data_IF_767540320135
#
_entry.id   IF_767540320135
#
_cell.length_a   1.000
_cell.length_b   1.000
_cell.length_c   1.000
_cell.angle_alpha   90.00
_cell.angle_beta   90.00
_cell.angle_gamma   90.00
#
_symmetry.space_group_name_H-M   'P 1'
#
loop_
_entity.id
_entity.type
_entity.pdbx_description
1 polymer ?
#
# COMPACT_ATOMS: atom_id res chain seq x y z
N UNK A 1 -23.29 -8.18 8.80
CA UNK A 1 -22.16 -8.91 8.27
C UNK A 1 -21.05 -8.51 9.28
N UNK A 2 -20.16 -10.01 9.09
CA UNK A 2 -19.09 -10.13 10.41
C UNK A 2 -17.91 -10.32 9.78
N UNK A 3 -16.88 -9.28 10.07
CA UNK A 3 -14.88 -9.67 9.41
C UNK A 3 -14.72 -10.70 10.25
N UNK A 4 -13.90 -11.62 9.49
CA UNK A 4 -13.02 -12.45 9.71
C UNK A 4 -11.75 -12.46 9.83
N UNK A 5 -11.28 -11.60 9.14
CA UNK A 5 -9.87 -11.46 9.33
C UNK A 5 -9.35 -9.99 8.33
N UNK A 6 -8.21 -9.66 8.93
CA UNK A 6 -7.77 -8.45 7.65
C UNK A 6 -6.44 -8.86 7.30
N UNK A 7 -6.25 -8.81 6.07
CA UNK A 7 -5.18 -9.72 5.04
C UNK A 7 -3.24 -8.95 5.29
N UNK A 8 -3.53 -7.50 6.07
CA UNK A 8 -2.38 -7.52 6.88
C UNK A 8 -1.57 -8.03 7.69
N UNK A 9 0.08 -8.08 7.57
CA UNK A 9 0.78 -8.71 8.62
C UNK A 9 -0.34 -8.36 10.48
N UNK A 10 -0.15 -7.36 10.55
CA UNK A 10 -0.81 -6.93 11.89
C UNK A 10 -2.07 -6.13 11.78
N UNK A 11 -2.51 -5.76 13.36
CA UNK A 11 -3.80 -5.26 13.64
C UNK A 11 -4.12 -4.05 12.81
N UNK A 12 -5.24 -3.88 12.17
CA UNK A 12 -5.16 -2.21 11.61
C UNK A 12 -5.86 -1.34 12.62
N UNK A 13 -5.28 0.55 12.47
CA UNK A 13 -6.14 0.88 13.46
C UNK A 13 -7.67 1.28 13.20
N UNK A 14 -8.27 0.69 11.55
CA UNK A 14 -9.51 1.07 11.08
C UNK A 14 -10.09 -0.25 11.79
N UNK A 15 -9.84 -1.48 11.91
CA UNK A 15 -10.22 -2.90 12.71
C UNK A 15 -9.57 -3.16 13.08
N UNK A 16 -9.53 -2.67 14.61
CA UNK A 16 -8.82 -3.12 15.75
C UNK A 16 -8.95 -4.36 16.19
N UNK A 17 -10.30 -4.98 16.17
CA UNK A 17 -10.63 -6.29 16.75
C UNK A 17 -11.05 -7.08 15.62
N UNK A 18 -10.24 -6.97 14.51
CA UNK A 18 -10.45 -7.83 13.33
C UNK A 18 -8.89 -8.44 13.65
N UNK A 19 -8.59 -9.88 13.73
CA UNK A 19 -7.26 -10.72 13.45
C UNK A 19 -6.74 -10.26 12.23
N UNK A 20 -5.08 -10.33 12.41
CA UNK A 20 -4.83 -10.65 10.98
C UNK A 20 -4.82 -12.28 10.56
N UNK A 21 -5.16 -12.30 9.33
CA UNK A 21 -5.04 -13.77 8.92
C UNK A 21 -3.61 -14.36 8.95
N UNK A 22 -2.23 -13.78 9.21
CA UNK A 22 -1.10 -14.16 9.24
C UNK A 22 -1.11 -15.05 10.44
N UNK A 23 -1.95 -14.12 11.20
CA UNK A 23 -1.99 -15.32 13.02
C UNK A 23 -2.21 -16.82 12.94
N UNK A 24 -2.89 -17.34 11.74
CA UNK A 24 -3.85 -18.54 11.47
C UNK A 24 -2.96 -18.98 10.36
N UNK A 25 -2.40 -18.25 9.19
CA UNK A 25 -1.31 -18.86 8.46
C UNK A 25 0.00 -18.04 8.22
N UNK A 26 0.72 -18.54 8.59
CA UNK A 26 2.31 -17.49 8.59
C UNK A 26 2.80 -17.18 7.41
N UNK A 27 2.85 -15.85 7.36
CA UNK A 27 3.27 -15.55 5.97
C UNK A 27 2.12 -14.47 5.02
N UNK A 28 1.10 -14.61 5.29
CA UNK A 28 -0.08 -14.40 4.60
C UNK A 28 -0.21 -12.93 4.79
N UNK A 29 -0.22 -12.22 3.40
CA UNK A 29 -0.16 -10.71 3.55
C UNK A 29 -0.56 -10.26 1.80
N UNK A 30 -1.82 -9.46 1.88
CA UNK A 30 -1.89 -8.73 0.39
C UNK A 30 -2.77 -7.77 1.13
N UNK A 31 -1.96 -6.56 0.75
CA UNK A 31 -2.32 -5.27 0.84
C UNK A 31 -2.02 -4.17 -0.39
N UNK A 32 -3.47 -4.09 -0.39
CA UNK A 32 -3.94 -2.85 -1.37
C UNK A 32 -3.22 -1.63 -0.95
N UNK A 33 -2.40 -0.64 -2.05
CA UNK A 33 -1.67 0.11 -1.63
C UNK A 33 -2.16 1.64 -3.06
N UNK A 34 -1.95 2.61 -2.59
CA UNK A 34 -1.61 3.59 -3.50
C UNK A 34 -0.91 4.52 -3.47
N UNK A 35 -0.22 5.10 -4.70
CA UNK A 35 0.51 6.25 -4.93
C UNK A 35 0.73 6.75 -6.34
N UNK A 36 1.20 7.78 -5.68
CA UNK A 36 1.97 8.41 -7.28
C UNK A 36 3.13 7.88 -8.43
N UNK A 37 2.33 8.32 -9.48
CA UNK A 37 3.89 8.50 -10.57
C UNK A 37 3.74 9.64 -11.70
N UNK A 38 5.25 9.81 -11.89
CA UNK A 38 4.88 10.92 -13.28
C UNK A 38 5.71 10.58 -14.23
N UNK A 39 5.27 11.10 -15.06
CA UNK A 39 5.42 10.90 -16.71
C UNK A 39 7.16 11.08 -16.61
N UNK A 40 8.17 10.05 -17.61
CA UNK A 40 9.63 9.61 -17.62
C UNK A 40 10.06 11.16 -17.92
N UNK A 41 11.21 11.34 -17.43
CA UNK A 41 11.76 12.73 -17.40
C UNK A 41 11.51 14.11 -16.50
N UNK A 42 10.26 13.64 -15.81
CA UNK A 42 9.74 14.56 -15.05
C UNK A 42 11.30 15.26 -14.26
N UNK A 43 11.69 16.30 -13.73
CA UNK A 43 12.91 16.78 -13.08
C UNK A 43 12.96 16.39 -11.66
N UNK A 44 13.75 15.60 -11.16
CA UNK A 44 13.86 15.69 -10.09
C UNK A 44 13.78 16.21 -8.80
N UNK A 45 14.03 17.61 -9.03
CA UNK A 45 13.76 18.57 -7.97
C UNK A 45 12.21 18.92 -7.92
N UNK A 46 10.94 18.64 -8.98
CA UNK A 46 9.83 18.64 -8.82
C UNK A 46 8.86 17.45 -8.47
N UNK A 47 9.83 16.14 -8.54
CA UNK A 47 9.49 14.83 -7.84
C UNK A 47 9.60 15.36 -6.31
N UNK A 48 10.66 15.63 -5.56
CA UNK A 48 11.29 15.94 -4.22
C UNK A 48 9.83 16.93 -3.70
N UNK A 49 9.57 18.41 -4.77
CA UNK A 49 8.70 19.27 -3.93
C UNK A 49 7.28 18.77 -3.64
N UNK A 50 6.87 17.80 -5.03
CA UNK A 50 5.63 17.17 -5.19
C UNK A 50 5.47 16.20 -3.50
N UNK A 51 6.65 15.36 -3.72
CA UNK A 51 6.57 14.22 -2.66
C UNK A 51 6.36 14.87 -1.25
N UNK A 52 7.73 16.08 -0.65
CA UNK A 52 7.36 16.64 0.59
C UNK A 52 6.80 17.54 0.74
N UNK A 53 5.31 18.13 -0.10
CA UNK A 53 4.33 18.68 -0.20
C UNK A 53 3.15 17.38 0.41
N UNK A 54 3.10 16.45 0.03
CA UNK A 54 2.52 15.59 -0.23
C UNK A 54 2.81 14.60 1.53
N UNK A 55 3.76 14.48 2.13
CA UNK A 55 4.47 14.14 3.12
C UNK A 55 4.14 14.89 4.39
N UNK A 56 4.07 16.01 3.80
CA UNK A 56 3.38 17.32 4.84
C UNK A 56 1.83 17.06 5.00
N UNK A 57 1.17 16.93 3.83
CA UNK A 57 -0.56 16.57 4.13
C UNK A 57 -0.76 15.43 4.62
N UNK A 58 -0.23 14.59 4.35
CA UNK A 58 -0.50 13.05 4.99
C UNK A 58 -0.02 13.21 6.97
N UNK A 59 0.69 14.24 7.39
CA UNK A 59 0.76 14.50 8.72
C UNK A 59 -0.63 14.83 8.98
N UNK A 60 -1.34 15.77 8.60
CA UNK A 60 -2.63 16.13 9.16
C UNK A 60 -4.01 15.62 9.43
N UNK A 61 -3.95 15.71 10.60
CA UNK A 61 -5.04 14.83 11.43
C UNK A 61 -6.32 14.86 10.09
N UNK A 62 -6.82 15.87 9.50
CA UNK A 62 -7.81 16.05 8.37
C UNK A 62 -7.55 14.70 7.29
N UNK A 63 -6.66 15.00 6.84
CA UNK A 63 -6.28 13.73 5.67
C UNK A 63 -6.01 12.82 6.71
N UNK A 64 -5.28 12.28 7.31
CA UNK A 64 -5.71 11.01 8.43
C UNK A 64 -7.10 10.52 8.46
N UNK A 65 -7.59 11.61 9.14
CA UNK A 65 -9.00 10.96 9.60
C UNK A 65 -9.77 10.67 8.14
N UNK A 66 -9.87 11.40 7.22
CA UNK A 66 -10.35 10.89 5.56
C UNK A 66 -10.14 9.91 5.32
N UNK A 67 -8.63 9.53 5.14
CA UNK A 67 -8.27 8.03 4.70
C UNK A 67 -8.61 7.47 5.64
N UNK A 68 -8.69 7.49 6.82
CA UNK A 68 -9.03 5.98 8.24
C UNK A 68 -10.77 5.94 7.34
N UNK A 69 -11.81 6.85 6.85
CA UNK A 69 -12.83 6.64 7.16
C UNK A 69 -12.70 5.99 5.54
N UNK A 70 -12.12 6.34 4.94
CA UNK A 70 -12.08 5.19 3.25
C UNK A 70 -11.42 4.08 3.53
N UNK A 71 -11.01 3.97 4.77
CA UNK A 71 -10.41 2.42 4.92
C UNK A 71 -8.78 2.15 4.68
N UNK A 72 -7.95 3.36 4.82
CA UNK A 72 -6.82 3.77 4.53
C UNK A 72 -6.03 3.79 6.00
N UNK A 73 -4.79 3.84 5.80
CA UNK A 73 -3.72 4.02 6.85
C UNK A 73 -3.33 5.56 5.70
N UNK A 74 -2.85 6.17 6.78
CA UNK A 74 -1.38 6.83 6.10
C UNK A 74 -0.23 6.68 5.68
N UNK A 75 0.28 6.48 4.79
CA UNK A 75 1.84 5.54 4.24
C UNK A 75 2.34 6.89 3.24
N UNK A 76 3.63 6.90 3.22
CA UNK A 76 4.53 7.73 3.11
C UNK A 76 6.11 7.28 3.17
N UNK A 77 6.93 7.59 1.90
CA UNK A 77 8.15 7.34 1.64
C UNK A 77 8.93 8.64 0.74
N UNK A 78 10.34 8.02 0.26
CA UNK A 78 11.08 8.74 -0.58
C UNK A 78 10.59 7.98 -1.84
N UNK A 79 10.79 8.93 -2.85
CA UNK A 79 10.61 8.34 -4.09
C UNK A 79 11.34 7.59 -4.71
N UNK A 80 12.59 7.22 -4.22
CA UNK A 80 13.76 5.79 -4.23
C UNK A 80 12.97 4.92 -3.46
N UNK A 81 12.55 4.71 -2.61
CA UNK A 81 12.14 3.84 -1.37
C UNK A 81 10.75 2.98 -2.19
N UNK A 82 10.00 4.26 -2.59
CA UNK A 82 8.34 4.20 -3.36
C UNK A 82 8.68 3.46 -5.10
N UNK A 83 9.95 3.39 -5.79
CA UNK A 83 10.42 2.68 -6.78
C UNK A 83 11.12 1.75 -6.52
N UNK A 84 11.75 1.60 -5.45
CA UNK A 84 12.15 0.31 -4.53
C UNK A 84 11.32 -0.92 -4.27
N UNK A 85 9.65 -0.32 -3.73
CA UNK A 85 8.67 -1.30 -3.22
C UNK A 85 7.86 -1.44 -4.39
N UNK A 86 7.56 -0.25 -5.52
CA UNK A 86 7.08 -1.06 -6.98
C UNK A 86 7.70 -2.11 -7.57
N UNK A 87 9.17 -1.99 -7.27
CA UNK A 87 9.81 -3.23 -8.18
C UNK A 87 9.29 -4.63 -7.52
N UNK A 88 9.62 -4.68 -6.20
CA UNK A 88 9.36 -5.71 -5.05
C UNK A 88 8.15 -6.18 -4.95
N UNK A 89 6.97 -5.15 -5.05
CA UNK A 89 5.61 -5.69 -5.75
C UNK A 89 5.26 -6.65 -7.01
N UNK A 90 5.83 -5.80 -8.18
CA UNK A 90 5.77 -6.11 -9.36
C UNK A 90 6.24 -7.77 -9.23
N UNK A 91 7.71 -8.00 -9.05
CA UNK A 91 8.53 -9.33 -8.73
C UNK A 91 7.11 -10.08 -8.03
N UNK A 92 6.90 -10.12 -6.83
CA UNK A 92 5.88 -10.82 -6.01
C UNK A 92 5.00 -10.85 -6.54
N UNK A 93 4.02 -10.31 -7.38
CA UNK A 93 2.48 -10.50 -8.08
C UNK A 93 2.91 -11.15 -9.00
N UNK A 94 4.09 -11.03 -9.89
CA UNK A 94 4.58 -11.76 -11.26
C UNK A 94 5.12 -13.06 -10.95
N UNK A 95 5.45 -13.65 -9.50
CA UNK A 95 5.76 -15.08 -8.95
C UNK A 95 4.70 -15.32 -8.30
N UNK A 96 3.85 -14.91 -7.97
CA UNK A 96 2.39 -15.24 -6.90
C UNK A 96 1.16 -15.80 -8.59
N UNK A 97 0.94 -14.68 -9.88
CA UNK A 97 0.28 -15.57 -10.53
C UNK A 97 0.70 -16.65 -11.81
N UNK A 98 1.84 -16.75 -11.78
CA UNK A 98 2.72 -18.07 -12.54
C UNK A 98 2.47 -19.14 -11.11
N UNK A 99 2.38 -19.13 -10.24
CA UNK A 99 2.21 -20.20 -9.41
C UNK A 99 0.75 -20.62 -9.04
N UNK A 100 0.06 -19.72 -8.96
CA UNK A 100 -1.54 -20.01 -9.57
C UNK A 100 -2.13 -20.06 -10.42
N UNK A 101 -1.38 -20.72 -11.27
CA UNK A 101 -1.60 -20.69 -12.94
C UNK A 101 -2.57 -19.67 -13.55
N UNK A 102 -2.55 -18.09 -13.21
CA UNK A 102 -3.62 -17.38 -13.76
C UNK A 102 -2.85 -16.43 -14.86
N UNK A 103 -3.84 -16.87 -15.93
CA UNK A 103 -3.95 -15.92 -17.11
C UNK A 103 -4.80 -14.86 -17.07
N UNK A 104 -3.79 -13.86 -17.85
CA UNK A 104 -4.77 -12.70 -18.53
C UNK A 104 -6.15 -13.22 -19.18
N UNK A 105 -6.84 -12.61 -18.98
CA UNK A 105 -8.43 -13.13 -19.53
C UNK A 105 -8.31 -12.15 -20.59
N UNK A 106 -8.65 -12.61 -21.68
CA UNK A 106 -9.33 -12.04 -22.96
C UNK A 106 -10.47 -10.74 -22.51
#
# INVERSE_FOLDING_TARGET
MRSLGVTTLTRTIIAPNVPPIAETLPGFEILGWYGMLAPLRTPKELIQKINGAVMQALKTAEVQEKLIALGAEAAGSSPEAYGTFLKKETDRWARLLREANIKPTE
#
